data_IF_601434644857
#
_entry.id   IF_601434644857
#
_cell.length_a   1.000
_cell.length_b   1.000
_cell.length_c   1.000
_cell.angle_alpha   90.00
_cell.angle_beta   90.00
_cell.angle_gamma   90.00
#
_symmetry.space_group_name_H-M   'P 1'
#
loop_
_entity.id
_entity.type
_entity.pdbx_description
1 polymer ?
2 non-polymer ?
3 water ?
#
# COMPACT_ATOMS: atom_id res chain seq x y z
N UNK A 2 -5.42 28.33 7.79
CA UNK A 2 -6.04 27.16 7.17
C UNK A 2 -7.19 27.53 6.23
N UNK A 3 -7.83 26.48 5.66
CA UNK A 3 -8.94 26.54 4.69
C UNK A 3 -10.34 26.88 5.26
N UNK A 4 -11.34 27.07 4.37
CA UNK A 4 -12.72 27.40 4.74
C UNK A 4 -13.33 26.29 5.61
N UNK A 5 -14.24 26.68 6.51
CA UNK A 5 -14.90 25.75 7.46
C UNK A 5 -15.79 24.64 6.86
N UNK A 6 -15.52 23.38 7.16
CA UNK A 6 -16.27 22.26 6.63
C UNK A 6 -16.95 21.43 7.68
N UNK A 7 -17.68 20.44 7.18
CA UNK A 7 -18.48 19.46 7.91
C UNK A 7 -17.91 18.08 7.68
N UNK A 8 -17.25 17.50 8.71
CA UNK A 8 -16.60 16.21 8.66
C UNK A 8 -17.53 15.04 8.41
N UNK A 9 -18.82 15.21 8.75
CA UNK A 9 -19.83 14.16 8.53
C UNK A 9 -20.10 14.01 7.04
N UNK A 10 -20.36 15.11 6.41
CA UNK A 10 -20.55 15.10 4.98
C UNK A 10 -19.21 14.80 4.29
N UNK A 11 -18.09 15.30 4.87
CA UNK A 11 -16.76 15.05 4.34
C UNK A 11 -16.49 13.53 4.26
N UNK A 12 -16.95 12.80 5.26
CA UNK A 12 -16.80 11.36 5.30
C UNK A 12 -17.63 10.79 4.21
N UNK A 13 -18.78 11.41 4.01
CA UNK A 13 -19.63 10.92 2.96
C UNK A 13 -19.02 11.10 1.57
N UNK A 14 -18.40 12.26 1.33
CA UNK A 14 -17.73 12.55 0.07
C UNK A 14 -16.45 11.71 -0.06
N UNK A 15 -15.69 11.55 1.02
CA UNK A 15 -14.52 10.71 0.98
C UNK A 15 -14.87 9.31 0.47
N UNK A 16 -15.95 8.75 1.02
CA UNK A 16 -16.40 7.43 0.76
C UNK A 16 -17.24 7.25 -0.49
N UNK A 17 -17.35 8.26 -1.28
CA UNK A 17 -18.08 8.21 -2.50
C UNK A 17 -17.21 8.63 -3.66
N UNK A 18 -16.03 9.21 -3.33
CA UNK A 18 -15.11 9.75 -4.30
C UNK A 18 -13.69 9.28 -4.12
N UNK A 19 -13.09 9.72 -3.01
CA UNK A 19 -11.68 9.44 -2.70
C UNK A 19 -11.37 7.96 -2.54
N UNK A 20 -12.33 7.26 -1.93
CA UNK A 20 -12.24 5.87 -1.58
C UNK A 20 -12.02 4.97 -2.78
N UNK A 21 -12.31 5.50 -3.93
CA UNK A 21 -12.14 4.75 -5.18
C UNK A 21 -10.66 4.45 -5.45
N UNK A 22 -9.79 5.33 -4.92
CA UNK A 22 -8.34 5.22 -5.11
C UNK A 22 -7.55 5.22 -3.80
N UNK A 23 -8.14 5.78 -2.75
CA UNK A 23 -7.52 5.87 -1.42
C UNK A 23 -8.34 5.20 -0.30
N UNK A 24 -7.68 5.07 0.86
CA UNK A 24 -8.28 4.55 2.10
C UNK A 24 -8.05 5.57 3.23
N UNK A 25 -8.82 5.48 4.31
CA UNK A 25 -8.75 6.37 5.43
C UNK A 25 -8.20 5.61 6.63
N UNK A 26 -7.63 4.48 6.30
CA UNK A 26 -6.98 3.61 7.28
C UNK A 26 -5.47 3.76 7.25
N UNK A 27 -4.89 3.80 8.43
CA UNK A 27 -3.46 3.96 8.59
C UNK A 27 -2.62 2.85 7.92
N UNK A 28 -1.72 3.28 7.06
CA UNK A 28 -0.79 2.40 6.40
C UNK A 28 -1.31 1.59 5.26
N UNK A 29 -2.61 1.57 5.06
CA UNK A 29 -3.18 0.80 3.96
C UNK A 29 -3.23 1.63 2.69
N UNK A 30 -2.41 1.20 1.74
CA UNK A 30 -2.21 1.80 0.46
C UNK A 30 -2.89 0.99 -0.63
N UNK A 31 -3.47 1.69 -1.58
CA UNK A 31 -4.19 1.07 -2.73
C UNK A 31 -3.58 1.67 -4.00
N UNK A 32 -4.39 2.25 -4.86
CA UNK A 32 -3.93 2.89 -6.10
C UNK A 32 -3.20 4.14 -5.68
N UNK A 33 -3.74 4.74 -4.61
CA UNK A 33 -3.22 5.95 -3.97
C UNK A 33 -2.76 5.61 -2.52
N UNK A 34 -1.94 6.48 -1.88
CA UNK A 34 -1.45 6.23 -0.53
C UNK A 34 -2.54 6.47 0.53
N UNK A 35 -2.42 5.87 1.69
CA UNK A 35 -3.44 6.09 2.70
C UNK A 35 -3.56 7.57 3.01
N UNK A 36 -4.79 8.09 3.14
CA UNK A 36 -5.01 9.49 3.49
C UNK A 36 -5.12 9.70 5.03
N UNK A 37 -4.95 8.61 5.77
CA UNK A 37 -4.96 8.66 7.21
C UNK A 37 -3.74 9.49 7.61
N UNK A 38 -3.98 10.46 8.47
CA UNK A 38 -2.92 11.31 8.92
C UNK A 38 -2.30 12.17 7.81
N UNK A 39 -3.03 12.44 6.77
CA UNK A 39 -2.44 13.25 5.68
C UNK A 39 -2.23 14.76 5.97
N UNK A 40 -3.12 15.33 6.81
CA UNK A 40 -3.13 16.72 7.14
C UNK A 40 -1.87 17.12 7.88
N UNK A 41 -1.05 17.92 7.24
CA UNK A 41 0.18 18.29 7.87
C UNK A 41 1.31 17.41 7.44
N UNK A 42 1.03 16.32 6.85
CA UNK A 42 2.11 15.44 6.43
C UNK A 42 2.81 16.04 5.20
N UNK A 43 4.08 15.68 5.09
CA UNK A 43 4.88 16.08 3.96
C UNK A 43 4.53 15.11 2.83
N UNK A 44 4.50 15.60 1.59
CA UNK A 44 4.23 14.75 0.46
C UNK A 44 5.31 13.65 0.33
N UNK A 45 4.93 12.56 -0.37
CA UNK A 45 5.76 11.41 -0.67
C UNK A 45 6.37 10.62 0.51
N UNK A 46 5.73 10.57 1.66
CA UNK A 46 6.37 9.85 2.72
C UNK A 46 5.68 8.61 3.21
N UNK A 47 4.52 8.32 2.70
CA UNK A 47 3.83 7.12 3.17
C UNK A 47 4.61 5.87 2.84
N UNK A 48 5.02 5.18 3.89
CA UNK A 48 5.79 3.98 3.74
C UNK A 48 5.24 2.95 2.74
N UNK A 49 6.12 2.47 1.90
CA UNK A 49 5.81 1.45 0.96
C UNK A 49 5.03 1.88 -0.26
N UNK A 50 4.55 3.12 -0.31
CA UNK A 50 3.76 3.57 -1.45
C UNK A 50 4.64 4.02 -2.61
N UNK A 51 4.25 3.66 -3.82
CA UNK A 51 5.05 4.03 -4.98
C UNK A 51 4.63 5.38 -5.60
N UNK A 52 5.14 6.45 -5.07
CA UNK A 52 4.89 7.81 -5.47
C UNK A 52 5.52 8.10 -6.79
N UNK A 53 5.03 9.14 -7.40
CA UNK A 53 5.57 9.61 -8.64
C UNK A 53 6.75 10.52 -8.32
N UNK A 54 7.52 10.75 -9.34
CA UNK A 54 8.71 11.59 -9.32
C UNK A 54 8.31 13.04 -8.93
N UNK A 55 7.17 13.46 -9.51
CA UNK A 55 6.64 14.78 -9.26
C UNK A 55 6.28 15.00 -7.80
N UNK A 56 5.51 14.07 -7.24
CA UNK A 56 5.11 14.18 -5.85
C UNK A 56 6.28 14.21 -4.89
N UNK A 57 7.22 13.32 -5.11
CA UNK A 57 8.38 13.24 -4.23
C UNK A 57 9.18 14.53 -4.28
N UNK A 58 9.50 14.93 -5.47
CA UNK A 58 10.28 16.13 -5.67
C UNK A 58 9.57 17.43 -5.27
N UNK A 59 8.23 17.41 -5.18
CA UNK A 59 7.42 18.61 -4.86
C UNK A 59 7.86 19.48 -3.70
N UNK A 60 8.03 18.88 -2.59
CA UNK A 60 8.42 19.67 -1.46
C UNK A 60 7.19 20.23 -0.81
N UNK A 61 6.03 19.61 -1.06
CA UNK A 61 4.79 20.07 -0.48
C UNK A 61 4.57 19.42 0.85
N UNK A 62 3.87 20.16 1.67
CA UNK A 62 3.43 19.72 2.98
C UNK A 62 1.92 19.95 2.89
N UNK A 63 1.18 18.92 3.24
CA UNK A 63 -0.25 18.95 3.11
C UNK A 63 -1.05 19.75 4.11
N UNK A 64 -0.91 21.06 4.11
CA UNK A 64 -1.70 21.84 5.04
C UNK A 64 -3.08 22.04 4.45
N UNK A 65 -4.06 22.45 5.26
CA UNK A 65 -5.39 22.64 4.78
C UNK A 65 -5.52 23.56 3.60
N UNK A 66 -4.72 24.62 3.60
CA UNK A 66 -4.73 25.58 2.54
C UNK A 66 -4.36 25.01 1.20
N UNK A 67 -3.34 24.21 1.21
CA UNK A 67 -2.80 23.52 0.05
C UNK A 67 -3.71 22.40 -0.46
N UNK A 68 -4.16 21.57 0.47
CA UNK A 68 -5.08 20.52 0.13
C UNK A 68 -6.31 21.16 -0.58
N UNK A 69 -6.74 22.31 -0.10
CA UNK A 69 -7.89 23.00 -0.69
C UNK A 69 -7.66 23.33 -2.18
N UNK A 70 -6.45 23.75 -2.55
CA UNK A 70 -6.12 24.07 -3.92
C UNK A 70 -5.92 22.82 -4.80
N UNK A 71 -5.21 21.88 -4.22
CA UNK A 71 -4.87 20.62 -4.84
C UNK A 71 -6.08 19.80 -5.23
N UNK A 72 -7.03 19.66 -4.30
CA UNK A 72 -8.24 18.88 -4.55
C UNK A 72 -9.06 19.46 -5.74
N UNK A 73 -8.92 20.77 -5.94
CA UNK A 73 -9.56 21.52 -6.98
C UNK A 73 -8.87 21.26 -8.32
N UNK A 74 -7.55 21.40 -8.36
CA UNK A 74 -6.77 21.15 -9.57
C UNK A 74 -5.44 20.51 -9.22
N UNK A 75 -5.46 19.21 -9.14
CA UNK A 75 -4.26 18.51 -8.78
C UNK A 75 -3.08 18.81 -9.64
N UNK A 76 -3.22 18.88 -10.97
CA UNK A 76 -2.08 19.19 -11.84
C UNK A 76 -1.53 20.57 -11.66
N UNK A 77 -2.34 21.48 -11.16
CA UNK A 77 -1.82 22.80 -10.94
C UNK A 77 -0.89 22.87 -9.76
N UNK A 78 -1.18 22.06 -8.73
CA UNK A 78 -0.39 22.00 -7.53
C UNK A 78 0.79 20.98 -7.59
N UNK A 79 0.54 19.86 -8.20
CA UNK A 79 1.57 18.88 -8.40
C UNK A 79 1.60 18.47 -9.86
N UNK A 80 2.15 19.38 -10.66
CA UNK A 80 2.32 19.18 -12.06
C UNK A 80 2.99 17.84 -12.35
N UNK A 81 2.30 16.97 -13.08
CA UNK A 81 2.89 15.67 -13.38
C UNK A 81 2.49 14.54 -12.45
N UNK A 82 1.62 14.81 -11.46
CA UNK A 82 1.17 13.81 -10.51
C UNK A 82 0.43 12.70 -11.19
N UNK A 83 0.44 11.55 -10.63
CA UNK A 83 -0.27 10.51 -11.27
C UNK A 83 -1.69 10.37 -10.70
N UNK A 84 -2.13 11.27 -9.81
CA UNK A 84 -3.52 11.21 -9.27
C UNK A 84 -4.46 11.73 -10.37
N UNK A 85 -5.23 10.81 -10.95
CA UNK A 85 -6.18 10.97 -12.08
C UNK A 85 -7.48 11.77 -11.90
N UNK A 86 -7.83 12.11 -10.67
CA UNK A 86 -8.99 12.88 -10.32
C UNK A 86 -9.02 14.24 -11.03
N UNK A 87 -10.04 14.54 -11.91
CA UNK A 87 -10.10 15.82 -12.60
C UNK A 87 -10.15 17.02 -11.63
N UNK A 88 -10.59 16.80 -10.41
CA UNK A 88 -10.70 17.88 -9.46
C UNK A 88 -12.15 18.05 -8.97
N UNK A 89 -12.27 18.75 -7.83
CA UNK A 89 -13.55 19.01 -7.22
C UNK A 89 -13.90 20.46 -7.33
N UNK A 90 -14.86 20.78 -8.24
CA UNK A 90 -15.20 22.16 -8.46
C UNK A 90 -15.97 22.81 -7.31
N UNK A 91 -16.69 22.04 -6.50
CA UNK A 91 -17.43 22.67 -5.41
C UNK A 91 -16.53 22.92 -4.23
N UNK A 92 -16.40 24.18 -3.82
CA UNK A 92 -15.52 24.65 -2.74
C UNK A 92 -15.98 24.20 -1.38
N UNK A 93 -17.28 23.94 -1.25
CA UNK A 93 -17.88 23.48 -0.02
C UNK A 93 -17.60 22.01 0.13
N UNK A 94 -17.54 21.29 -0.98
CA UNK A 94 -17.25 19.85 -0.96
C UNK A 94 -15.76 19.73 -0.65
N UNK A 95 -14.99 20.67 -1.13
CA UNK A 95 -13.57 20.58 -0.80
C UNK A 95 -13.38 20.87 0.68
N UNK A 96 -14.06 21.89 1.24
CA UNK A 96 -13.96 22.20 2.70
C UNK A 96 -14.49 21.03 3.58
N UNK A 97 -15.53 20.36 3.11
CA UNK A 97 -16.02 19.24 3.89
C UNK A 97 -15.08 18.08 3.83
N UNK A 98 -14.53 17.85 2.66
CA UNK A 98 -13.58 16.77 2.59
C UNK A 98 -12.39 17.08 3.46
N UNK A 99 -11.89 18.29 3.46
CA UNK A 99 -10.77 18.54 4.30
C UNK A 99 -11.09 18.41 5.81
N UNK A 100 -12.28 18.81 6.15
CA UNK A 100 -12.76 18.75 7.52
C UNK A 100 -12.69 17.34 7.99
N UNK A 101 -13.11 16.40 7.13
CA UNK A 101 -13.02 14.96 7.47
C UNK A 101 -11.55 14.48 7.57
N UNK A 102 -10.68 14.96 6.65
CA UNK A 102 -9.27 14.56 6.64
C UNK A 102 -8.66 14.88 7.97
N UNK A 103 -9.09 16.01 8.50
CA UNK A 103 -8.56 16.50 9.74
C UNK A 103 -8.78 15.62 10.94
N UNK A 104 -9.82 14.80 10.89
CA UNK A 104 -10.12 13.93 12.01
C UNK A 104 -9.29 12.68 12.03
N UNK A 105 -8.56 12.43 10.94
CA UNK A 105 -7.75 11.25 10.70
C UNK A 105 -6.36 11.39 11.26
N UNK A 106 -6.32 11.51 12.57
CA UNK A 106 -5.11 11.66 13.29
C UNK A 106 -5.20 11.16 14.72
N UNK B 2 4.58 -27.87 -5.78
CA UNK B 2 5.93 -28.27 -6.11
C UNK B 2 6.87 -28.09 -4.92
N UNK B 3 6.29 -27.54 -3.86
CA UNK B 3 6.96 -27.37 -2.60
C UNK B 3 6.32 -28.50 -1.74
N UNK B 4 6.85 -28.88 -0.59
CA UNK B 4 6.22 -29.96 0.17
C UNK B 4 4.78 -29.58 0.51
N UNK B 5 3.83 -30.51 0.38
CA UNK B 5 2.43 -30.23 0.69
C UNK B 5 2.24 -29.86 2.17
N UNK B 6 1.36 -28.89 2.40
CA UNK B 6 1.06 -28.41 3.73
C UNK B 6 -0.44 -28.30 3.99
N UNK B 7 -0.78 -27.63 5.11
CA UNK B 7 -2.13 -27.40 5.56
C UNK B 7 -2.47 -25.91 5.42
N UNK B 8 -3.41 -25.55 4.56
CA UNK B 8 -3.82 -24.16 4.37
C UNK B 8 -4.42 -23.55 5.67
N UNK B 9 -5.03 -24.41 6.50
CA UNK B 9 -5.65 -24.00 7.76
C UNK B 9 -4.56 -23.60 8.71
N UNK B 10 -3.55 -24.47 8.80
CA UNK B 10 -2.35 -24.18 9.58
C UNK B 10 -1.71 -22.81 9.02
N UNK B 11 -1.57 -22.66 7.66
CA UNK B 11 -0.99 -21.51 6.93
C UNK B 11 -1.67 -20.19 7.20
N UNK B 12 -2.99 -20.21 7.35
CA UNK B 12 -3.77 -19.02 7.64
C UNK B 12 -3.38 -18.46 8.99
N UNK B 13 -3.32 -19.33 9.96
CA UNK B 13 -2.93 -18.91 11.30
C UNK B 13 -1.51 -18.42 11.30
N UNK B 14 -0.62 -19.14 10.60
CA UNK B 14 0.76 -18.75 10.49
C UNK B 14 0.88 -17.38 9.77
N UNK B 15 0.10 -17.19 8.75
CA UNK B 15 0.17 -15.91 8.06
C UNK B 15 -0.31 -14.79 9.00
N UNK B 16 -1.40 -15.06 9.69
CA UNK B 16 -1.98 -14.07 10.59
C UNK B 16 -1.26 -13.85 11.88
N UNK B 17 -0.13 -14.49 12.06
CA UNK B 17 0.64 -14.32 13.24
C UNK B 17 2.07 -13.85 12.93
N UNK B 18 2.43 -13.91 11.67
CA UNK B 18 3.77 -13.56 11.24
C UNK B 18 3.73 -12.59 10.09
N UNK B 19 3.29 -13.02 8.87
CA UNK B 19 3.26 -12.19 7.66
C UNK B 19 2.41 -10.94 7.77
N UNK B 20 1.29 -11.09 8.47
CA UNK B 20 0.32 -10.06 8.70
C UNK B 20 0.92 -8.73 9.17
N UNK B 21 2.05 -8.81 9.86
CA UNK B 21 2.78 -7.66 10.38
C UNK B 21 3.12 -6.65 9.30
N UNK B 22 3.55 -7.13 8.14
CA UNK B 22 3.88 -6.26 7.02
C UNK B 22 3.04 -6.45 5.73
N UNK B 23 2.34 -7.55 5.59
CA UNK B 23 1.62 -7.75 4.40
C UNK B 23 0.17 -8.06 4.63
N UNK B 24 -0.58 -8.11 3.51
CA UNK B 24 -1.96 -8.47 3.47
C UNK B 24 -2.09 -9.69 2.62
N UNK B 25 -3.25 -10.26 2.80
CA UNK B 25 -3.77 -11.34 2.04
C UNK B 25 -5.05 -10.79 1.33
N UNK B 26 -5.17 -9.46 1.18
CA UNK B 26 -6.33 -8.84 0.48
C UNK B 26 -5.82 -8.17 -0.76
N UNK B 27 -6.50 -8.43 -1.87
CA UNK B 27 -6.21 -7.95 -3.19
C UNK B 27 -6.08 -6.45 -3.29
N UNK B 28 -4.98 -6.05 -3.89
CA UNK B 28 -4.72 -4.63 -4.10
C UNK B 28 -4.60 -3.79 -2.82
N UNK B 29 -4.26 -4.46 -1.70
CA UNK B 29 -4.11 -3.86 -0.39
C UNK B 29 -2.64 -3.97 0.09
N UNK B 30 -1.87 -2.87 -0.06
CA UNK B 30 -0.46 -2.76 0.30
C UNK B 30 -0.25 -2.11 1.64
N UNK B 31 0.88 -2.45 2.25
CA UNK B 31 1.22 -1.98 3.57
C UNK B 31 2.66 -1.75 3.54
N UNK B 32 3.37 -2.21 4.56
CA UNK B 32 4.82 -2.08 4.61
C UNK B 32 5.39 -2.94 3.47
N UNK B 33 4.75 -4.11 3.27
CA UNK B 33 5.07 -5.03 2.19
C UNK B 33 3.90 -5.12 1.19
N UNK B 34 4.16 -5.57 -0.05
CA UNK B 34 3.08 -5.70 -1.02
C UNK B 34 2.03 -6.71 -0.61
N UNK B 35 0.92 -6.67 -1.31
CA UNK B 35 -0.16 -7.59 -1.09
C UNK B 35 0.28 -8.98 -1.54
N UNK B 36 -0.09 -9.98 -0.77
CA UNK B 36 0.32 -11.32 -1.05
C UNK B 36 -0.78 -12.09 -1.62
N UNK B 37 -1.86 -11.38 -1.93
CA UNK B 37 -2.95 -12.05 -2.61
C UNK B 37 -2.48 -12.40 -4.05
N UNK B 38 -2.60 -13.66 -4.47
CA UNK B 38 -2.15 -14.06 -5.81
C UNK B 38 -0.65 -14.02 -5.94
N UNK B 39 0.12 -14.06 -4.85
CA UNK B 39 1.54 -13.99 -5.13
C UNK B 39 2.10 -15.29 -5.71
N UNK B 40 1.38 -16.39 -5.59
CA UNK B 40 1.94 -17.66 -6.08
C UNK B 40 1.99 -17.71 -7.62
N UNK B 41 3.21 -17.91 -8.20
CA UNK B 41 3.41 -17.97 -9.64
C UNK B 41 3.53 -16.56 -10.20
N UNK B 42 3.52 -15.55 -9.34
CA UNK B 42 3.60 -14.16 -9.85
C UNK B 42 5.06 -13.65 -10.00
N UNK B 43 5.31 -12.86 -11.03
CA UNK B 43 6.62 -12.25 -11.27
C UNK B 43 6.93 -11.35 -10.09
N UNK B 44 8.15 -11.29 -9.62
CA UNK B 44 8.38 -10.40 -8.52
C UNK B 44 8.33 -8.95 -8.92
N UNK B 45 8.03 -8.09 -7.99
CA UNK B 45 8.04 -6.66 -8.18
C UNK B 45 7.06 -6.08 -9.14
N UNK B 46 5.86 -6.67 -9.21
CA UNK B 46 4.82 -6.15 -10.15
C UNK B 46 3.53 -5.54 -9.55
N UNK B 47 3.30 -5.65 -8.25
CA UNK B 47 2.10 -5.05 -7.64
C UNK B 47 2.19 -3.57 -7.91
N UNK B 48 1.26 -3.09 -8.69
CA UNK B 48 1.35 -1.68 -8.95
C UNK B 48 1.04 -0.97 -7.63
N UNK B 49 1.70 0.15 -7.41
CA UNK B 49 1.49 0.94 -6.20
C UNK B 49 2.42 0.65 -5.04
N UNK B 50 3.16 -0.44 -5.14
CA UNK B 50 4.08 -0.81 -4.11
C UNK B 50 5.52 -0.37 -4.48
N UNK B 51 6.25 0.22 -3.53
CA UNK B 51 7.61 0.74 -3.72
C UNK B 51 8.67 -0.33 -3.47
N UNK B 52 8.98 -1.12 -4.50
CA UNK B 52 9.92 -2.20 -4.43
C UNK B 52 11.34 -1.79 -4.42
N UNK B 53 12.14 -2.64 -3.82
CA UNK B 53 13.54 -2.40 -3.80
C UNK B 53 14.10 -2.71 -5.16
N UNK B 54 15.19 -2.14 -5.49
CA UNK B 54 15.83 -2.43 -6.75
C UNK B 54 16.12 -3.93 -6.81
N UNK B 55 16.63 -4.46 -5.75
CA UNK B 55 17.00 -5.88 -5.69
C UNK B 55 15.87 -6.78 -6.07
N UNK B 56 14.71 -6.45 -5.54
CA UNK B 56 13.57 -7.24 -5.90
C UNK B 56 13.26 -7.02 -7.40
N UNK B 57 13.22 -5.74 -7.80
CA UNK B 57 12.93 -5.33 -9.15
C UNK B 57 13.78 -6.03 -10.13
N UNK B 58 15.07 -6.03 -9.84
CA UNK B 58 16.03 -6.64 -10.74
C UNK B 58 16.24 -8.16 -10.63
N UNK B 59 15.65 -8.86 -9.66
CA UNK B 59 15.88 -10.29 -9.48
C UNK B 59 15.48 -11.24 -10.62
N UNK B 60 14.41 -10.88 -11.29
CA UNK B 60 13.92 -11.74 -12.33
C UNK B 60 13.15 -12.96 -11.81
N UNK B 61 12.85 -12.96 -10.53
CA UNK B 61 12.15 -14.05 -9.85
C UNK B 61 10.68 -14.07 -10.14
N UNK B 62 10.17 -15.28 -10.19
CA UNK B 62 8.76 -15.59 -10.34
C UNK B 62 8.48 -16.44 -9.15
N UNK B 63 7.59 -15.99 -8.30
CA UNK B 63 7.33 -16.74 -7.07
C UNK B 63 6.66 -18.10 -7.16
N UNK B 64 7.30 -19.07 -7.78
CA UNK B 64 6.64 -20.37 -7.77
C UNK B 64 6.80 -21.00 -6.37
N UNK B 65 6.03 -22.04 -6.04
CA UNK B 65 6.11 -22.65 -4.76
C UNK B 65 7.50 -23.01 -4.34
N UNK B 66 8.21 -23.68 -5.18
CA UNK B 66 9.55 -24.07 -4.83
C UNK B 66 10.43 -22.88 -4.44
N UNK B 67 10.28 -21.78 -5.15
CA UNK B 67 11.08 -20.60 -4.84
C UNK B 67 10.67 -19.98 -3.54
N UNK B 68 9.38 -19.85 -3.37
CA UNK B 68 8.83 -19.29 -2.13
C UNK B 68 9.39 -20.04 -0.90
N UNK B 69 9.45 -21.38 -1.00
CA UNK B 69 9.93 -22.27 0.09
C UNK B 69 11.35 -21.91 0.57
N UNK B 70 12.23 -21.69 -0.37
CA UNK B 70 13.59 -21.31 -0.08
C UNK B 70 13.68 -19.85 0.43
N UNK B 71 12.83 -19.00 -0.14
CA UNK B 71 12.79 -17.59 0.17
C UNK B 71 12.31 -17.35 1.58
N UNK B 72 11.19 -17.91 1.92
CA UNK B 72 10.71 -17.68 3.24
C UNK B 72 11.69 -18.23 4.27
N UNK B 73 12.56 -19.10 3.81
CA UNK B 73 13.54 -19.64 4.74
C UNK B 73 14.56 -18.64 5.07
N UNK B 74 15.11 -18.04 4.05
CA UNK B 74 16.19 -17.11 4.20
C UNK B 74 16.03 -16.00 3.20
N UNK B 75 15.12 -15.08 3.44
CA UNK B 75 14.85 -13.96 2.54
C UNK B 75 16.03 -13.15 1.99
N UNK B 76 16.91 -12.73 2.88
CA UNK B 76 18.05 -11.93 2.49
C UNK B 76 19.08 -12.67 1.64
N UNK B 77 19.10 -13.98 1.70
CA UNK B 77 20.05 -14.78 0.92
C UNK B 77 19.57 -14.94 -0.51
N UNK B 78 18.29 -15.10 -0.63
CA UNK B 78 17.65 -15.33 -1.92
C UNK B 78 17.42 -14.02 -2.66
N UNK B 79 17.20 -12.95 -1.92
CA UNK B 79 17.05 -11.64 -2.59
C UNK B 79 17.98 -10.64 -1.93
N UNK B 80 19.27 -10.82 -2.19
CA UNK B 80 20.28 -9.96 -1.60
C UNK B 80 19.94 -8.49 -1.78
N UNK B 81 19.88 -7.75 -0.67
CA UNK B 81 19.51 -6.34 -0.76
C UNK B 81 18.00 -6.11 -0.60
N UNK B 82 17.21 -7.17 -0.41
CA UNK B 82 15.77 -6.95 -0.30
C UNK B 82 15.49 -6.14 0.95
N UNK B 83 14.38 -5.40 0.96
CA UNK B 83 14.01 -4.64 2.12
C UNK B 83 13.03 -5.39 3.06
N UNK B 84 12.74 -6.67 2.77
CA UNK B 84 11.91 -7.51 3.57
C UNK B 84 12.73 -7.82 4.81
N UNK B 85 12.36 -7.31 6.00
CA UNK B 85 13.18 -7.54 7.19
C UNK B 85 12.96 -8.88 7.91
N UNK B 86 11.96 -9.65 7.52
CA UNK B 86 11.78 -10.92 8.16
C UNK B 86 13.07 -11.79 8.14
N UNK B 87 13.52 -12.33 9.32
CA UNK B 87 14.69 -13.15 9.42
C UNK B 87 14.55 -14.52 8.78
N UNK B 88 13.32 -14.94 8.54
CA UNK B 88 13.05 -16.21 7.92
C UNK B 88 12.34 -17.14 8.87
N UNK B 89 11.92 -18.30 8.32
CA UNK B 89 11.23 -19.34 9.02
C UNK B 89 11.94 -20.69 8.86
N UNK B 90 12.69 -21.11 9.88
CA UNK B 90 13.53 -22.32 9.86
C UNK B 90 12.85 -23.65 9.63
N UNK B 91 11.63 -23.81 10.17
CA UNK B 91 10.83 -25.04 10.09
C UNK B 91 10.21 -25.25 8.71
N UNK B 92 10.53 -26.38 8.07
CA UNK B 92 9.97 -26.74 6.75
C UNK B 92 8.45 -26.87 6.71
N UNK B 93 7.88 -27.54 7.68
CA UNK B 93 6.48 -27.69 7.69
C UNK B 93 5.77 -26.35 7.76
N UNK B 94 6.27 -25.42 8.56
CA UNK B 94 5.63 -24.12 8.67
C UNK B 94 5.60 -23.37 7.36
N UNK B 95 6.73 -23.44 6.62
CA UNK B 95 6.94 -22.83 5.34
C UNK B 95 5.95 -23.43 4.33
N UNK B 96 5.90 -24.76 4.33
CA UNK B 96 5.02 -25.50 3.45
C UNK B 96 3.56 -25.18 3.72
N UNK B 97 3.24 -24.98 5.01
CA UNK B 97 1.90 -24.62 5.45
C UNK B 97 1.50 -23.23 4.99
N UNK B 98 2.45 -22.27 5.07
CA UNK B 98 2.26 -20.87 4.67
C UNK B 98 1.96 -20.83 3.17
N UNK B 99 2.78 -21.56 2.46
CA UNK B 99 2.64 -21.67 1.02
C UNK B 99 1.27 -22.19 0.56
N UNK B 100 0.77 -23.26 1.19
CA UNK B 100 -0.52 -23.86 0.88
C UNK B 100 -1.58 -22.81 1.07
N UNK B 101 -1.46 -22.05 2.12
CA UNK B 101 -2.48 -21.02 2.29
C UNK B 101 -2.39 -20.02 1.19
N UNK B 102 -1.14 -19.65 0.86
CA UNK B 102 -0.91 -18.68 -0.20
C UNK B 102 -1.52 -19.13 -1.53
N UNK B 103 -1.44 -20.44 -1.79
CA UNK B 103 -1.96 -21.03 -3.01
C UNK B 103 -3.48 -20.90 -3.07
N UNK B 104 -4.13 -20.57 -1.95
CA UNK B 104 -5.58 -20.43 -2.00
C UNK B 104 -5.97 -19.03 -2.43
N UNK B 105 -5.07 -18.10 -2.23
CA UNK B 105 -5.34 -16.72 -2.55
C UNK B 105 -5.48 -16.48 -4.01
N UNK B 106 -6.51 -17.09 -4.62
CA UNK B 106 -6.78 -16.95 -6.06
C UNK B 106 -8.23 -16.78 -6.42
X LIG C 1 -2.23 11.24 -4.10
X LIG C 1 -5.93 13.38 -2.00
X LIG C 1 -8.94 11.16 -4.98
X LIG C 1 -5.18 8.74 -6.92
X LIG C 1 -2.92 12.09 -3.32
X LIG C 1 -2.38 12.98 -2.31
X LIG C 1 -3.44 13.57 -1.70
X LIG C 1 -4.61 13.08 -2.31
X LIG C 1 -3.41 14.63 -0.59
X LIG C 1 -0.91 13.14 -1.98
X LIG C 1 -0.58 12.43 -0.61
X LIG C 1 0.92 12.24 -0.33
X LIG C 1 1.19 11.29 0.38
X LIG C 1 1.76 12.95 -0.77
X LIG C 1 -7.05 12.89 -2.59
X LIG C 1 -8.39 13.23 -2.16
X LIG C 1 -9.20 12.61 -2.97
X LIG C 1 -8.45 11.88 -3.92
X LIG C 1 -8.73 14.06 -0.90
X LIG C 1 -10.69 12.65 -2.99
X LIG C 1 -11.52 13.81 -3.34
X LIG C 1 -8.15 10.34 -5.72
X LIG C 1 -8.69 9.44 -6.72
X LIG C 1 -7.61 8.78 -7.27
X LIG C 1 -6.42 9.22 -6.63
X LIG C 1 -10.16 9.28 -7.05
X LIG C 1 -7.65 7.74 -8.36
X LIG C 1 -8.42 7.85 -9.64
X LIG C 1 -4.07 9.20 -6.32
X LIG C 1 -2.72 8.74 -6.60
X LIG C 1 -1.89 9.46 -5.75
X LIG C 1 -2.74 10.33 -4.99
X LIG C 1 -2.39 7.67 -7.62
X LIG C 1 -0.37 9.48 -5.73
X LIG C 1 0.18 10.58 -6.72
X LIG C 1 1.64 10.60 -7.17
X LIG C 1 2.54 9.94 -6.77
X LIG C 1 1.90 11.40 -8.08
X LIG C 1 -4.30 12.18 -3.32
X LIG C 1 -7.13 12.07 -3.70
X LIG C 1 -6.76 10.19 -5.66
X LIG C 1 -4.02 10.19 -5.36
X LIG C 1 -5.53 11.22 -4.54
X LIG D 1 8.23 -8.82 0.00
X LIG D 1 6.57 -13.14 1.50
X LIG D 1 6.82 -11.56 6.07
X LIG D 1 8.23 -7.21 4.52
X LIG D 1 7.84 -10.11 0.03
X LIG D 1 7.71 -10.91 -1.15
X LIG D 1 7.21 -12.13 -0.77
X LIG D 1 7.06 -12.13 0.66
X LIG D 1 6.93 -13.34 -1.63
X LIG D 1 7.96 -10.43 -2.54
X LIG D 1 6.56 -10.05 -3.15
X LIG D 1 6.56 -9.48 -4.57
X LIG D 1 5.50 -9.03 -4.92
X LIG D 1 7.50 -9.49 -5.31
X LIG D 1 6.43 -13.00 2.84
X LIG D 1 5.90 -14.07 3.60
X LIG D 1 5.93 -13.68 4.87
X LIG D 1 6.52 -12.38 4.96
X LIG D 1 5.33 -15.37 2.99
X LIG D 1 5.50 -14.51 6.03
X LIG D 1 6.44 -15.53 6.67
X LIG D 1 7.23 -10.24 6.02
X LIG D 1 7.38 -9.38 7.16
X LIG D 1 7.76 -8.16 6.71
X LIG D 1 7.87 -8.25 5.31
X LIG D 1 7.13 -9.75 8.61
X LIG D 1 8.08 -6.94 7.53
X LIG D 1 9.26 -6.83 8.45
X LIG D 1 8.39 -7.26 3.19
X LIG D 1 8.76 -6.14 2.33
X LIG D 1 8.76 -6.58 1.04
X LIG D 1 8.38 -7.98 1.09
X LIG D 1 9.07 -4.75 2.85
X LIG D 1 9.20 -5.80 -0.18
X LIG D 1 10.62 -6.30 -0.57
X LIG D 1 11.49 -5.55 -1.55
X LIG D 1 12.72 -5.66 -1.66
X LIG D 1 10.88 -4.82 -2.32
X LIG D 1 7.45 -10.89 1.17
X LIG D 1 6.82 -11.98 3.71
X LIG D 1 7.54 -9.52 4.89
X LIG D 1 8.17 -8.38 2.42
X LIG D 1 7.55 -10.19 3.06
#
# INVERSE_FOLDING_TARGET
GSAPPGDPVEGKHLFHTICITCHTDIKGANKVGPSLYGVVGRHSGIEPGYNYSEANIKSGIVWTPDVLFKYIEHPQKIVPGTKMGYPGQPDPQKRADIIAYLETLK
GSAPPGDPVEGKHLFHTICITCHTDIKGANKVGPSLYGVVGRHSGIEPGYNYSEANIKSGIVWTPDVLFKYIEHPQKIVPGTKMGYPGQPDPQKRADIIAYLETLK
HEM CHA CHB CHC CHD C1A C2A C3A C4A CMA CAA CBA CGA O1A O2A C1B C2B C3B C4B CMB CAB CBB C1C C2C C3C C4C CMC CAC CBC C1D C2D C3D C4D CMD CAD CBD CGD O1D O2D NA NB NC ND FE
HEM CHA CHB CHC CHD C1A C2A C3A C4A CMA CAA CBA CGA O1A O2A C1B C2B C3B C4B CMB CAB CBB C1C C2C C3C C4C CMC CAC CBC C1D C2D C3D C4D CMD CAD CBD CGD O1D O2D NA NB NC ND FE
#
